data_IF_473355609168
#
_entry.id   IF_473355609168
#
_cell.length_a   1.000
_cell.length_b   1.000
_cell.length_c   1.000
_cell.angle_alpha   90.00
_cell.angle_beta   90.00
_cell.angle_gamma   90.00
#
_symmetry.space_group_name_H-M   'P 1'
#
loop_
_entity.id
_entity.type
_entity.pdbx_description
1 polymer ?
#
# COMPACT_ATOMS: atom_id res chain seq x y z
N UNK A 1 -12.15 0.53 -13.58
CA UNK A 1 -11.19 -0.59 -13.17
C UNK A 1 -11.25 -1.19 -12.28
N UNK A 2 -11.42 -2.49 -11.88
CA UNK A 2 -11.35 -3.58 -10.68
C UNK A 2 -10.14 -2.86 -10.06
N UNK A 3 -10.44 -1.96 -8.58
CA UNK A 3 -8.49 -2.11 -8.11
C UNK A 3 -8.76 -2.59 -6.45
N UNK A 4 -9.44 -4.18 -6.60
CA UNK A 4 -9.59 -4.70 -5.53
C UNK A 4 -8.27 -5.35 -5.78
N UNK A 5 -7.22 -5.27 -4.07
CA UNK A 5 -5.93 -5.84 -4.35
C UNK A 5 -5.86 -7.35 -4.82
N UNK A 6 -5.20 -7.57 -5.71
CA UNK A 6 -4.96 -9.00 -6.00
C UNK A 6 -4.26 -9.94 -5.08
N UNK A 7 -5.14 -10.15 -3.81
CA UNK A 7 -4.59 -11.08 -3.11
C UNK A 7 -3.94 -12.23 -3.43
N UNK A 8 -2.53 -13.15 -3.44
CA UNK A 8 -2.56 -14.36 -4.13
C UNK A 8 -3.32 -15.43 -3.53
N UNK A 9 -3.10 -16.62 -4.14
CA UNK A 9 -4.69 -17.35 -3.74
C UNK A 9 -4.45 -18.22 -2.01
N UNK A 10 -2.83 -17.88 -2.46
CA UNK A 10 -2.58 -19.00 -0.90
C UNK A 10 -2.65 -17.84 0.40
N UNK A 11 -2.62 -16.59 0.16
CA UNK A 11 -3.11 -15.61 1.27
C UNK A 11 -4.65 -15.30 1.27
N UNK A 12 -5.47 -15.63 0.55
CA UNK A 12 -6.75 -15.19 0.62
C UNK A 12 -7.59 -15.29 1.69
N UNK A 13 -7.64 -16.63 1.99
CA UNK A 13 -8.38 -16.90 3.57
C UNK A 13 -7.99 -16.28 4.34
N UNK A 14 -6.39 -16.04 4.84
CA UNK A 14 -5.71 -15.33 5.96
C UNK A 14 -6.45 -14.28 5.96
N UNK A 15 -6.04 -13.50 4.84
CA UNK A 15 -6.22 -11.92 4.21
C UNK A 15 -7.69 -11.71 4.71
N UNK A 16 -8.79 -12.67 4.08
CA UNK A 16 -10.08 -12.47 4.49
C UNK A 16 -10.71 -12.51 5.61
N UNK A 17 -9.89 -13.33 6.37
CA UNK A 17 -10.65 -13.57 7.81
C UNK A 17 -9.84 -12.42 8.63
N UNK A 18 -8.60 -12.01 8.66
CA UNK A 18 -8.30 -10.72 9.47
C UNK A 18 -8.72 -9.45 9.09
N UNK A 19 -8.74 -8.91 7.49
CA UNK A 19 -9.83 -8.00 7.03
C UNK A 19 -11.43 -7.96 7.77
N UNK A 20 -11.98 -9.14 7.51
CA UNK A 20 -13.23 -9.01 8.44
C UNK A 20 -13.00 -8.91 10.20
N UNK A 21 -12.05 -9.53 10.73
CA UNK A 21 -11.93 -9.48 12.28
C UNK A 21 -11.17 -7.67 12.31
N UNK A 22 -10.66 -7.16 11.82
CA UNK A 22 -10.69 -5.88 12.09
C UNK A 22 -11.52 -4.70 11.55
N UNK A 23 -11.97 -5.08 10.71
CA UNK A 23 -12.98 -4.36 9.92
C UNK A 23 -11.64 -3.61 8.71
N UNK A 24 -11.10 -4.15 8.01
CA UNK A 24 -9.98 -3.32 7.45
C UNK A 24 -10.93 -3.06 5.87
N UNK A 25 -10.55 -1.91 5.73
CA UNK A 25 -10.54 -1.33 4.42
C UNK A 25 -10.00 -1.39 3.29
N UNK A 26 -9.83 -1.41 2.05
CA UNK A 26 -9.17 -1.64 1.00
C UNK A 26 -7.70 -1.66 1.35
N UNK A 27 -7.23 0.01 1.41
CA UNK A 27 -6.00 0.40 2.02
C UNK A 27 -5.29 -0.72 2.53
N UNK A 28 -5.76 -0.91 4.00
CA UNK A 28 -5.51 -1.78 5.07
C UNK A 28 -5.39 -3.23 4.88
N UNK A 29 -6.53 -3.97 3.95
CA UNK A 29 -6.44 -4.90 3.50
C UNK A 29 -5.19 -5.42 2.13
N UNK A 30 -4.46 -4.23 1.80
CA UNK A 30 -3.63 -4.15 0.94
C UNK A 30 -2.55 -4.26 1.37
N UNK A 31 -2.53 -3.45 2.79
CA UNK A 31 -1.37 -3.20 3.76
C UNK A 31 -0.77 -4.83 3.86
N UNK A 32 -1.62 -5.38 4.72
CA UNK A 32 -1.67 -6.97 5.45
C UNK A 32 -1.64 -7.77 4.07
N UNK A 33 -1.64 -7.66 2.87
CA UNK A 33 -1.21 -8.53 1.96
C UNK A 33 0.22 -8.42 1.75
N UNK A 34 0.59 -7.13 1.68
CA UNK A 34 2.05 -6.57 1.52
C UNK A 34 2.63 -7.11 2.67
N UNK A 35 2.71 -7.15 3.69
CA UNK A 35 3.26 -7.54 4.92
C UNK A 35 3.72 -9.13 4.87
N UNK A 36 2.19 -10.04 4.53
CA UNK A 36 2.14 -11.28 4.63
C UNK A 36 3.18 -11.64 3.22
N UNK A 37 3.33 -10.81 2.38
CA UNK A 37 3.81 -11.22 1.05
C UNK A 37 5.67 -11.12 1.17
N UNK A 38 6.01 -9.81 2.31
CA UNK A 38 7.45 -9.44 2.40
C UNK A 38 7.63 -10.50 3.70
N UNK A 39 7.27 -11.03 4.58
CA UNK A 39 7.09 -11.69 5.54
C UNK A 39 6.34 -12.77 5.28
N UNK A 40 6.39 -13.63 4.87
CA UNK A 40 5.70 -15.07 5.07
C UNK A 40 5.82 -16.10 6.24
N UNK A 41 6.74 -15.90 6.87
CA UNK A 41 6.86 -16.56 8.43
C UNK A 41 5.62 -15.98 9.41
N UNK A 42 5.45 -14.70 9.47
CA UNK A 42 4.62 -13.90 10.37
C UNK A 42 2.93 -14.83 10.53
N UNK A 43 2.87 -15.13 11.35
CA UNK A 43 1.23 -15.45 11.42
C UNK A 43 0.36 -14.10 11.28
N UNK A 44 -0.46 -14.61 10.31
CA UNK A 44 -1.53 -13.60 10.10
C UNK A 44 -1.90 -13.51 11.08
N UNK A 45 -2.70 -13.39 12.22
CA UNK A 45 -3.03 -12.44 12.91
C UNK A 45 -2.19 -11.34 14.14
N UNK A 46 -1.23 -11.86 13.86
CA UNK A 46 0.20 -11.08 13.87
C UNK A 46 0.15 -10.00 13.06
N UNK A 47 0.56 -10.45 12.19
CA UNK A 47 0.35 -9.34 10.80
C UNK A 47 -1.04 -8.46 10.71
N UNK A 48 -2.00 -8.94 11.36
CA UNK A 48 -3.53 -8.24 11.07
C UNK A 48 -3.46 -7.08 12.34
N UNK A 49 -3.18 -7.57 13.61
CA UNK A 49 -2.58 -6.38 14.45
C UNK A 49 -1.38 -5.64 14.38
N UNK A 50 -0.61 -5.84 13.59
CA UNK A 50 0.50 -5.04 13.37
C UNK A 50 -0.30 -3.73 12.51
N UNK A 51 -0.82 -4.21 11.58
CA UNK A 51 -1.92 -3.42 10.48
C UNK A 51 -2.36 -2.60 10.96
N UNK A 52 -3.29 -2.91 11.59
CA UNK A 52 -4.55 -2.44 12.98
C UNK A 52 -4.02 -1.46 13.83
N UNK A 53 -2.72 -1.94 14.16
CA UNK A 53 -2.03 -0.66 14.83
C UNK A 53 -1.81 0.23 14.03
N UNK A 54 -1.27 0.58 12.99
CA UNK A 54 -0.69 1.75 11.76
C UNK A 54 -1.84 2.61 11.93
N UNK A 55 -3.26 1.53 11.14
CA UNK A 55 -4.16 2.55 11.20
C UNK A 55 -4.45 3.47 12.10
N UNK A 56 -4.29 3.48 13.04
CA UNK A 56 -4.91 4.13 14.65
C UNK A 56 -3.71 4.80 14.81
N UNK A 57 -2.51 5.07 14.17
CA UNK A 57 -1.66 5.84 14.60
C UNK A 57 -1.69 7.19 13.34
N UNK A 58 -1.18 8.23 14.13
CA UNK A 58 -1.02 9.85 12.39
C UNK A 58 -0.24 9.16 11.65
N UNK A 59 0.88 8.18 11.85
CA UNK A 59 1.62 7.81 10.33
C UNK A 59 0.93 6.96 9.36
N UNK A 60 -0.03 6.00 10.07
CA UNK A 60 -1.00 5.96 9.17
C UNK A 60 -2.09 6.10 7.99
N UNK A 61 -2.74 7.57 8.67
CA UNK A 61 -3.33 8.64 7.80
C UNK A 61 -2.25 9.06 6.59
N UNK A 62 -1.27 9.49 6.73
CA UNK A 62 -0.04 10.29 5.64
C UNK A 62 0.39 8.98 4.85
N UNK A 63 -0.09 7.49 5.57
CA UNK A 63 0.82 6.44 4.66
C UNK A 63 -0.20 6.24 3.98
N UNK A 64 -1.59 6.44 4.14
CA UNK A 64 -3.01 5.62 3.66
C UNK A 64 -3.03 6.84 2.45
N UNK A 65 -3.18 8.04 2.78
CA UNK A 65 -3.39 9.17 1.86
C UNK A 65 -2.06 8.87 0.59
N UNK A 66 -1.08 8.80 0.92
CA UNK A 66 -0.10 8.20 0.10
C UNK A 66 -0.24 7.45 -0.72
N UNK A 67 -0.50 5.74 -0.33
CA UNK A 67 -0.53 4.89 -1.10
C UNK A 67 -2.25 4.86 -1.84
N UNK A 68 -2.91 5.66 -1.41
CA UNK A 68 -4.65 5.96 -2.14
C UNK A 68 -4.18 6.47 -3.64
N UNK A 69 -2.72 7.84 -3.22
CA UNK A 69 -2.33 8.31 -4.09
C UNK A 69 -1.74 7.88 -5.37
N UNK A 70 -1.04 7.02 -5.13
CA UNK A 70 -0.14 5.93 -5.72
C UNK A 70 -1.56 5.35 -6.88
N UNK A 71 -2.17 4.70 -6.07
CA UNK A 71 -3.20 3.44 -6.90
C UNK A 71 -3.72 4.33 -7.68
N UNK A 72 -4.66 5.75 -7.79
CA UNK A 72 -4.92 6.99 -8.30
C UNK A 72 -4.06 6.70 -9.17
N UNK A 73 -2.95 7.57 -9.56
CA UNK A 73 -1.70 7.76 -10.42
C UNK A 73 -1.68 6.57 -11.00
N UNK A 74 -1.52 5.21 -10.72
CA UNK A 74 -1.66 4.03 -11.39
C UNK A 74 -2.53 3.52 -12.26
N UNK A 75 -3.56 4.13 -11.97
CA UNK A 75 -4.95 3.63 -12.77
C UNK A 75 -5.08 4.87 -13.67
N UNK A 76 -4.21 5.91 -13.91
CA UNK A 76 -4.36 6.47 -14.46
C UNK A 76 -3.67 6.13 -16.43
N UNK A 77 -4.17 6.29 -17.45
CA UNK A 77 -3.49 5.87 -18.60
C UNK A 77 -2.52 6.90 -18.92
N UNK A 78 -1.58 6.46 -19.27
CA UNK A 78 -0.06 7.07 -19.42
C UNK A 78 -0.46 7.92 -21.10
N UNK A 79 -1.05 7.26 -21.58
CA UNK A 79 -1.24 7.93 -23.07
C UNK A 79 -2.25 8.99 -23.00
N UNK A 80 -3.29 9.25 -21.90
CA UNK A 80 -4.07 10.44 -21.84
C UNK A 80 -3.26 11.65 -21.17
N UNK A 81 -2.48 11.78 -20.77
CA UNK A 81 -0.93 12.50 -20.59
C UNK A 81 -1.01 13.40 -21.17
N UNK A 82 -0.81 14.35 -21.03
CA UNK A 82 -0.26 15.58 -22.14
C UNK A 82 1.24 15.37 -21.80
N UNK A 83 2.32 15.97 -22.53
CA UNK A 83 3.65 16.05 -22.57
C UNK A 83 3.81 16.39 -21.07
N UNK A 84 3.44 17.73 -20.71
CA UNK A 84 4.00 18.20 -19.33
C UNK A 84 3.58 17.44 -18.21
N UNK A 85 2.34 17.05 -18.33
CA UNK A 85 1.79 16.64 -17.08
C UNK A 85 2.63 14.72 -16.77
N UNK A 86 3.11 14.57 -18.18
CA UNK A 86 4.26 13.07 -17.70
C UNK A 86 5.58 13.49 -17.12
N UNK A 87 5.96 14.63 -17.85
CA UNK A 87 6.71 15.51 -17.33
C UNK A 87 7.15 16.00 -16.16
N UNK A 88 5.87 16.08 -15.19
CA UNK A 88 6.17 16.77 -14.14
C UNK A 88 5.60 15.62 -13.29
N UNK A 89 4.80 14.29 -13.21
CA UNK A 89 4.79 13.34 -12.41
C UNK A 89 5.80 12.30 -12.57
N UNK A 90 6.53 12.29 -13.92
CA UNK A 90 7.67 11.58 -13.79
C UNK A 90 8.69 12.16 -12.53
N UNK A 91 8.95 13.76 -12.73
CA UNK A 91 9.58 14.10 -11.69
C UNK A 91 9.74 14.12 -10.67
N UNK A 92 8.27 14.37 -9.88
CA UNK A 92 7.94 13.82 -8.32
C UNK A 92 7.67 12.86 -8.48
N UNK A 93 7.40 11.75 -8.99
CA UNK A 93 7.45 10.14 -8.47
C UNK A 93 9.44 9.60 -8.32
N UNK A 94 10.01 10.60 -9.03
CA UNK A 94 11.57 10.22 -8.95
C UNK A 94 11.79 10.47 -8.04
N UNK A 95 11.58 11.79 -7.47
CA UNK A 95 11.86 12.35 -6.19
C UNK A 95 11.59 11.79 -4.55
N UNK A 96 9.96 11.47 -4.66
CA UNK A 96 9.48 10.66 -4.12
C UNK A 96 10.28 9.12 -3.93
N UNK A 97 10.82 8.34 -5.14
CA UNK A 97 11.25 7.65 -4.69
C UNK A 97 12.55 7.39 -4.02
N UNK A 98 13.75 8.54 -4.65
CA UNK A 98 14.61 8.93 -3.52
C UNK A 98 14.39 9.63 -1.90
N UNK A 99 13.38 9.65 -1.64
CA UNK A 99 12.79 10.50 -0.33
C UNK A 99 12.45 9.50 0.32
N UNK A 100 12.17 8.37 -0.29
CA UNK A 100 11.48 7.06 0.51
C UNK A 100 12.83 5.88 0.71
N UNK A 101 13.67 6.01 -0.49
CA UNK A 101 15.13 5.43 0.10
C UNK A 101 15.64 5.80 1.40
N UNK A 102 16.06 7.52 1.39
CA UNK A 102 16.12 8.06 2.23
C UNK A 102 15.53 7.63 3.93
N UNK A 103 14.29 7.57 4.00
CA UNK A 103 13.80 7.04 5.20
C UNK A 103 13.96 5.46 5.48
N UNK A 104 13.60 4.87 4.70
CA UNK A 104 14.12 3.15 4.49
C UNK A 104 14.83 3.20 5.67
N UNK A 105 16.28 3.77 4.14
CA UNK A 105 17.66 3.84 5.40
C UNK A 105 17.74 3.94 6.41
N UNK A 106 16.24 4.94 7.34
CA UNK A 106 16.87 5.46 8.17
C UNK A 106 15.70 4.52 10.02
N UNK A 107 14.85 3.86 9.21
CA UNK A 107 14.19 3.07 9.93
C UNK A 107 14.51 0.94 9.95
N UNK A 108 15.80 1.12 8.94
CA UNK A 108 15.77 -0.33 8.79
C UNK A 108 17.40 -0.29 9.01
#
# INVERSE_FOLDING_TARGET
>A
MDTTPTIPPQLEDAVRAEAKAHGFDETATRWLTLLLQDDPTLPAPTAGAMVARVCQLPIGVDLAALDVTLQHLRGRNPAELTTSERRVTAMLLKDLVSQAHALLAAIT
#
